data_IF_708159390694
#
_entry.id   IF_708159390694
#
_cell.length_a   1.000
_cell.length_b   1.000
_cell.length_c   1.000
_cell.angle_alpha   90.00
_cell.angle_beta   90.00
_cell.angle_gamma   90.00
#
_symmetry.space_group_name_H-M   'P 1'
#
loop_
_entity.id
_entity.type
_entity.pdbx_description
1 polymer ?
#
# COMPACT_ATOMS: atom_id res chain seq x y z
N UNK A 1 -66.76 13.36 19.50
CA UNK A 1 -66.51 13.34 20.69
C UNK A 1 -64.66 12.34 20.56
N UNK A 2 -63.32 12.74 20.92
CA UNK A 2 -62.55 13.49 21.50
C UNK A 2 -61.42 12.47 22.26
N UNK A 3 -60.08 12.87 21.52
CA UNK A 3 -59.54 11.42 22.16
C UNK A 3 -58.59 12.08 23.35
N UNK A 4 -59.18 11.85 24.76
CA UNK A 4 -58.51 12.20 26.19
C UNK A 4 -56.93 12.05 25.79
N UNK A 5 -56.17 13.03 26.33
CA UNK A 5 -54.99 13.31 27.17
C UNK A 5 -54.41 11.99 27.83
N UNK A 6 -53.90 11.11 27.43
CA UNK A 6 -53.13 9.91 28.53
C UNK A 6 -52.39 10.64 30.07
N UNK A 7 -51.94 11.61 29.57
CA UNK A 7 -51.18 11.98 31.03
C UNK A 7 -51.36 13.59 31.03
N UNK A 8 -52.45 14.26 32.30
CA UNK A 8 -52.57 15.77 31.90
C UNK A 8 -51.66 16.74 32.19
N UNK A 9 -50.39 15.91 33.19
CA UNK A 9 -49.03 16.56 33.51
C UNK A 9 -47.81 16.52 33.20
N UNK A 10 -47.15 17.52 32.70
CA UNK A 10 -45.49 17.12 32.72
C UNK A 10 -45.06 15.96 34.01
N UNK A 11 -45.23 16.16 35.04
CA UNK A 11 -45.17 15.07 36.01
C UNK A 11 -45.46 13.94 36.32
N UNK A 12 -46.34 13.95 35.71
CA UNK A 12 -46.98 12.53 35.16
C UNK A 12 -46.51 11.59 34.08
N UNK A 13 -46.20 13.06 33.29
CA UNK A 13 -45.41 12.05 31.93
C UNK A 13 -44.16 11.54 32.47
N UNK A 14 -43.47 12.21 33.30
CA UNK A 14 -41.56 12.33 33.58
C UNK A 14 -42.10 10.95 34.64
N UNK A 15 -42.87 10.43 35.41
CA UNK A 15 -42.70 9.28 36.25
C UNK A 15 -43.01 7.86 35.61
N UNK A 16 -44.52 8.04 34.77
CA UNK A 16 -44.79 7.33 33.63
C UNK A 16 -43.49 7.14 32.55
N UNK A 17 -42.64 7.65 32.38
CA UNK A 17 -41.12 7.21 31.70
C UNK A 17 -40.32 6.80 32.62
N UNK A 18 -40.21 7.20 33.85
CA UNK A 18 -39.48 6.47 34.67
C UNK A 18 -39.76 5.07 35.19
N UNK A 19 -41.52 4.91 35.12
CA UNK A 19 -41.46 3.37 35.55
C UNK A 19 -41.41 2.74 34.43
N UNK A 20 -41.83 3.11 33.18
CA UNK A 20 -41.47 2.31 31.97
C UNK A 20 -40.31 2.33 31.58
N UNK A 21 -39.33 2.63 31.68
CA UNK A 21 -38.00 2.54 31.59
C UNK A 21 -37.73 1.50 32.70
N UNK A 22 -37.85 1.59 33.99
CA UNK A 22 -37.74 0.93 34.98
C UNK A 22 -37.85 -0.61 34.66
N UNK A 23 -39.61 -0.86 34.31
CA UNK A 23 -39.81 -1.69 33.76
C UNK A 23 -39.47 -2.77 32.56
N UNK A 24 -38.97 -1.62 32.01
CA UNK A 24 -38.28 -1.94 30.21
C UNK A 24 -36.31 -2.91 30.99
N UNK A 25 -36.19 -1.87 31.96
CA UNK A 25 -34.57 -2.63 31.74
C UNK A 25 -34.52 -4.05 32.59
N UNK A 26 -35.78 -4.09 33.50
CA UNK A 26 -35.96 -5.08 34.25
C UNK A 26 -36.65 -6.55 33.66
N UNK A 27 -36.96 -6.07 32.17
CA UNK A 27 -37.30 -7.43 31.68
C UNK A 27 -36.45 -8.05 31.02
N UNK A 28 -36.64 -8.82 30.71
CA UNK A 28 -35.91 -10.28 29.64
C UNK A 28 -34.93 -9.22 28.89
N UNK A 29 -35.70 -8.66 27.39
CA UNK A 29 -35.59 -8.11 26.79
C UNK A 29 -34.41 -6.87 27.07
N UNK A 30 -34.92 -5.97 27.88
CA UNK A 30 -34.24 -5.20 28.61
C UNK A 30 -32.63 -5.33 29.30
N UNK A 31 -32.78 -6.44 29.71
CA UNK A 31 -31.45 -7.65 30.16
C UNK A 31 -30.49 -8.08 29.00
N UNK A 32 -31.14 -8.43 28.17
CA UNK A 32 -30.43 -8.87 26.92
C UNK A 32 -29.39 -7.98 25.88
N UNK A 33 -30.67 -7.04 25.93
CA UNK A 33 -30.24 -5.51 25.41
C UNK A 33 -28.81 -5.00 26.17
N UNK A 34 -28.68 -4.56 27.20
CA UNK A 34 -28.10 -4.63 28.16
C UNK A 34 -26.97 -5.20 28.12
N UNK A 35 -26.80 -6.82 28.22
CA UNK A 35 -25.60 -7.32 28.11
C UNK A 35 -25.18 -7.27 26.54
N UNK A 36 -25.95 -7.27 25.19
CA UNK A 36 -25.00 -6.83 24.00
C UNK A 36 -24.49 -5.37 23.69
N UNK A 37 -25.08 -4.57 24.71
CA UNK A 37 -24.35 -3.18 24.69
C UNK A 37 -23.39 -3.43 25.56
N UNK A 38 -23.40 -4.06 26.15
CA UNK A 38 -22.32 -4.48 27.76
C UNK A 38 -20.65 -5.33 26.61
N UNK A 39 -21.00 -6.05 26.27
CA UNK A 39 -20.16 -7.31 25.08
C UNK A 39 -18.53 -6.45 24.36
N UNK A 40 -19.13 -5.36 24.13
CA UNK A 40 -17.79 -4.58 23.18
C UNK A 40 -17.52 -3.70 23.97
N UNK A 41 -17.61 -3.12 25.30
CA UNK A 41 -17.10 -2.29 26.31
C UNK A 41 -16.14 -3.28 27.42
N UNK A 42 -16.53 -4.81 26.95
CA UNK A 42 -15.95 -5.76 27.83
C UNK A 42 -14.75 -6.99 26.90
N UNK A 43 -14.70 -6.14 25.43
CA UNK A 43 -13.91 -6.54 24.50
C UNK A 43 -12.42 -5.83 25.20
N UNK A 44 -11.67 -6.58 25.71
CA UNK A 44 -10.50 -6.04 25.94
C UNK A 44 -9.68 -5.82 24.89
N UNK A 45 -8.99 -4.66 24.37
CA UNK A 45 -8.02 -4.48 23.34
C UNK A 45 -7.02 -5.21 23.34
N UNK A 46 -7.18 -6.68 23.18
CA UNK A 46 -6.44 -7.90 22.76
C UNK A 46 -5.24 -6.76 21.49
N UNK A 47 -4.06 -6.81 22.16
CA UNK A 47 -3.24 -5.82 21.61
C UNK A 47 -3.16 -6.58 20.22
N UNK A 48 -3.28 -5.55 18.97
CA UNK A 48 -2.94 -6.83 17.58
C UNK A 48 -1.95 -6.81 17.79
N UNK A 49 -1.95 -8.62 17.14
CA UNK A 49 -0.74 -9.41 16.65
C UNK A 49 0.32 -8.13 16.67
N UNK A 50 1.74 -8.30 16.77
CA UNK A 50 2.42 -7.93 16.35
C UNK A 50 2.72 -7.68 14.96
N UNK A 51 2.86 -7.20 13.81
CA UNK A 51 2.80 -7.27 12.14
C UNK A 51 3.79 -8.55 12.24
N UNK A 52 3.35 -9.35 11.07
CA UNK A 52 4.64 -10.19 10.64
C UNK A 52 5.52 -9.81 9.82
N UNK A 53 6.63 -10.08 10.52
CA UNK A 53 7.60 -9.71 9.93
C UNK A 53 8.66 -10.93 9.33
N UNK A 54 9.32 -10.01 8.05
CA UNK A 54 11.20 -11.38 8.05
C UNK A 54 11.70 -11.36 9.46
N UNK A 55 12.13 -12.20 10.20
CA UNK A 55 13.31 -11.99 10.90
C UNK A 55 14.39 -12.45 10.10
N UNK A 56 15.26 -11.69 10.89
CA UNK A 56 16.84 -11.77 10.59
C UNK A 56 17.38 -10.48 9.28
N UNK A 57 16.48 -9.89 8.83
CA UNK A 57 16.75 -8.74 8.34
C UNK A 57 17.16 -7.66 8.79
N UNK A 58 17.89 -6.90 8.19
CA UNK A 58 17.62 -5.40 8.68
C UNK A 58 16.90 -4.73 8.58
N UNK A 59 16.57 -3.94 9.45
CA UNK A 59 15.11 -2.84 9.75
C UNK A 59 14.56 -2.13 8.76
N UNK A 60 14.05 -1.83 7.60
CA UNK A 60 13.63 -0.95 6.66
C UNK A 60 14.11 0.71 7.49
N UNK A 61 15.30 1.43 6.29
CA UNK A 61 15.54 2.46 6.84
C UNK A 61 14.48 3.48 6.93
N UNK A 62 14.45 4.76 7.79
CA UNK A 62 13.37 5.62 7.65
C UNK A 62 13.21 6.31 5.90
N UNK A 63 14.44 6.22 5.60
CA UNK A 63 14.10 6.68 3.96
C UNK A 63 13.40 5.52 2.72
N UNK A 64 13.88 4.23 3.15
CA UNK A 64 13.37 3.61 2.53
C UNK A 64 11.28 3.58 2.75
N UNK A 65 11.25 3.83 4.07
CA UNK A 65 9.79 3.83 4.44
C UNK A 65 9.50 4.99 3.96
N UNK A 66 10.16 6.14 4.03
CA UNK A 66 9.54 7.26 3.30
C UNK A 66 9.16 6.91 1.52
N UNK A 67 9.92 6.24 0.54
CA UNK A 67 9.92 6.03 -0.16
C UNK A 67 9.13 5.24 -0.82
N UNK A 68 8.67 4.09 -0.08
CA UNK A 68 7.68 3.40 0.04
C UNK A 68 6.12 3.69 0.59
N UNK A 69 6.31 4.81 0.65
CA UNK A 69 5.00 5.45 1.13
C UNK A 69 4.42 6.37 0.34
N UNK A 70 5.20 6.96 -0.65
CA UNK A 70 5.12 7.99 -1.39
C UNK A 70 4.10 7.66 -2.83
N UNK A 71 2.64 8.40 -3.02
CA UNK A 71 1.83 8.16 -3.43
C UNK A 71 1.77 7.32 -5.08
N UNK A 72 1.09 6.34 -5.38
CA UNK A 72 1.60 6.29 -6.55
C UNK A 72 0.45 7.20 -7.41
N UNK A 73 0.61 7.68 -8.80
CA UNK A 73 -0.28 8.45 -9.77
C UNK A 73 -1.55 7.35 -10.33
N UNK A 74 -1.94 7.55 -9.27
CA UNK A 74 -3.86 6.55 -9.09
C UNK A 74 -4.55 7.35 -10.21
N UNK A 75 -4.26 9.12 -10.38
CA UNK A 75 -5.04 10.19 -11.31
C UNK A 75 -4.60 9.57 -12.87
N UNK A 76 -3.47 9.37 -13.38
CA UNK A 76 -3.26 9.00 -14.02
C UNK A 76 -3.63 7.85 -15.02
N UNK A 77 -4.15 8.29 -16.57
CA UNK A 77 -4.77 7.39 -17.34
C UNK A 77 -3.97 6.86 -17.94
N UNK A 78 -2.33 6.91 -18.41
CA UNK A 78 -1.49 6.21 -18.69
C UNK A 78 -1.09 4.78 -17.36
N UNK A 79 -0.66 5.39 -16.18
CA UNK A 79 -0.85 4.52 -15.07
C UNK A 79 -1.89 3.19 -15.36
N UNK A 80 -3.44 3.84 -15.26
CA UNK A 80 -4.38 3.01 -14.85
C UNK A 80 -4.41 1.89 -16.25
N UNK A 81 -4.08 2.41 -17.42
CA UNK A 81 -3.90 1.43 -18.71
C UNK A 81 -2.49 0.34 -18.49
N UNK A 82 -1.68 0.95 -18.23
CA UNK A 82 -0.69 -0.16 -17.86
C UNK A 82 -0.75 -1.05 -16.51
N UNK A 83 -1.62 -0.20 -15.26
CA UNK A 83 -1.68 -1.94 -14.64
C UNK A 83 -2.78 -2.96 -14.92
N UNK A 84 -4.01 -2.21 -16.16
CA UNK A 84 -4.47 -3.53 -16.41
C UNK A 84 -4.06 -4.12 -17.14
N UNK A 85 -3.78 -3.87 -18.30
CA UNK A 85 -2.83 -4.95 -19.05
C UNK A 85 -1.80 -4.72 -19.84
N UNK A 86 -1.06 -5.60 -19.77
CA UNK A 86 0.17 -5.48 -21.18
C UNK A 86 -0.44 -4.98 -22.66
N UNK A 87 -1.55 -5.50 -23.01
CA UNK A 87 -1.81 -4.93 -24.36
C UNK A 87 -2.57 -3.75 -24.54
N UNK A 88 -2.74 -2.88 -23.26
CA UNK A 88 -3.23 -1.51 -23.06
C UNK A 88 -2.45 -0.60 -23.88
N UNK A 89 -1.23 -0.82 -23.49
CA UNK A 89 -0.23 0.35 -24.11
C UNK A 89 1.17 -0.52 -25.00
N UNK A 90 1.40 -0.13 -25.97
CA UNK A 90 2.98 -0.96 -26.26
C UNK A 90 4.09 -0.23 -25.10
N UNK A 91 4.32 -1.28 -24.55
CA UNK A 91 5.63 -1.67 -23.81
C UNK A 91 6.76 -1.69 -23.89
N UNK A 92 6.88 -2.05 -25.45
CA UNK A 92 8.26 -2.35 -25.84
C UNK A 92 9.62 -2.27 -25.38
N UNK A 93 9.50 -0.49 -25.17
CA UNK A 93 10.75 0.16 -24.38
C UNK A 93 10.63 0.19 -23.02
N UNK A 94 9.72 -0.48 -22.04
CA UNK A 94 10.14 -0.45 -21.46
C UNK A 94 11.58 -1.87 -20.80
N UNK A 95 11.47 -2.47 -21.04
CA UNK A 95 12.48 -3.52 -20.44
C UNK A 95 13.99 -2.95 -19.82
N UNK A 96 14.43 -1.93 -20.65
CA UNK A 96 15.76 -1.70 -20.29
C UNK A 96 15.96 -0.96 -19.03
N UNK A 97 14.30 0.08 -18.72
CA UNK A 97 14.15 1.11 -17.38
C UNK A 97 13.36 0.04 -16.09
N UNK A 98 13.36 -1.50 -16.43
CA UNK A 98 12.98 -2.43 -15.86
C UNK A 98 14.26 -3.05 -14.99
N UNK A 99 15.17 -2.71 -15.63
CA UNK A 99 16.42 -3.49 -15.15
C UNK A 99 17.00 -2.79 -13.99
N UNK A 100 18.61 -2.79 -13.58
CA UNK A 100 18.67 -2.58 -12.19
C UNK A 100 19.72 -1.38 -13.11
N UNK A 101 19.89 -0.34 -12.52
CA UNK A 101 20.80 0.99 -13.02
C UNK A 101 22.15 0.12 -12.72
N UNK A 102 23.41 0.65 -13.69
CA UNK A 102 23.07 1.95 -14.50
C UNK A 102 23.14 1.43 -15.58
N UNK A 103 21.62 2.92 -16.12
CA UNK A 103 21.09 2.93 -17.21
C UNK A 103 22.06 3.12 -18.52
N UNK A 104 23.10 2.45 -19.67
CA UNK A 104 22.86 3.29 -20.77
C UNK A 104 22.15 4.55 -21.17
N UNK A 105 23.16 5.36 -21.53
CA UNK A 105 22.82 6.87 -22.14
C UNK A 105 21.45 6.81 -23.25
N UNK A 106 20.74 7.44 -23.49
CA UNK A 106 19.66 7.48 -24.33
C UNK A 106 20.30 8.44 -25.81
N UNK A 107 20.43 7.72 -26.62
CA UNK A 107 20.95 8.35 -28.15
C UNK A 107 19.84 9.63 -28.59
N UNK A 108 18.79 9.80 -27.82
CA UNK A 108 17.12 10.03 -28.24
C UNK A 108 17.28 11.64 -28.65
N UNK A 109 17.34 11.96 -30.26
CA UNK A 109 17.90 13.18 -30.73
C UNK A 109 17.12 14.47 -30.49
N UNK A 110 16.32 13.93 -29.32
CA UNK A 110 15.39 15.12 -28.72
C UNK A 110 16.28 15.99 -27.46
N UNK A 111 16.27 17.23 -27.55
CA UNK A 111 16.41 18.15 -26.79
C UNK A 111 15.82 17.50 -25.54
N UNK A 112 17.03 17.49 -24.49
CA UNK A 112 16.53 16.97 -23.05
C UNK A 112 15.80 17.98 -22.36
N UNK A 113 16.02 19.86 -22.79
CA UNK A 113 15.16 20.63 -22.39
C UNK A 113 13.95 21.07 -22.93
N UNK A 114 13.51 20.04 -23.81
CA UNK A 114 12.43 20.17 -24.73
C UNK A 114 11.14 19.81 -23.91
N UNK A 115 10.03 20.69 -24.26
CA UNK A 115 8.69 20.19 -23.28
C UNK A 115 7.96 18.68 -23.71
N UNK A 116 8.47 18.20 -24.75
CA UNK A 116 8.01 16.93 -24.98
C UNK A 116 9.04 15.52 -24.46
N UNK A 117 9.89 16.13 -24.43
CA UNK A 117 11.04 15.38 -23.59
C UNK A 117 10.51 15.32 -22.50
N UNK A 118 10.34 16.18 -21.38
CA UNK A 118 9.99 16.13 -20.36
C UNK A 118 8.82 15.47 -19.84
N UNK A 119 7.59 15.86 -20.87
CA UNK A 119 6.06 15.25 -21.10
C UNK A 119 6.30 13.56 -21.15
N UNK A 120 7.06 13.23 -21.82
CA UNK A 120 7.39 11.97 -22.59
C UNK A 120 8.02 11.10 -21.18
N UNK A 121 9.24 11.75 -20.78
CA UNK A 121 9.64 11.06 -19.75
C UNK A 121 8.54 10.97 -18.37
N UNK A 122 8.06 12.10 -18.00
CA UNK A 122 6.83 11.77 -17.22
C UNK A 122 6.00 10.61 -17.46
N UNK A 123 5.48 10.58 -18.55
CA UNK A 123 4.82 10.01 -19.22
C UNK A 123 5.23 8.20 -18.66
N UNK A 124 6.36 8.00 -19.77
CA UNK A 124 7.28 6.83 -19.37
C UNK A 124 7.31 6.14 -18.08
N UNK A 125 7.85 7.32 -16.85
CA UNK A 125 7.66 6.76 -15.28
C UNK A 125 6.35 6.28 -14.81
N UNK A 126 5.20 6.85 -15.76
CA UNK A 126 3.68 6.72 -14.84
C UNK A 126 3.21 5.51 -15.52
N UNK A 127 3.68 5.12 -16.61
CA UNK A 127 3.66 3.93 -17.08
C UNK A 127 4.10 2.53 -16.36
N UNK A 128 5.58 2.74 -16.43
CA UNK A 128 6.44 2.15 -15.23
C UNK A 128 5.46 1.64 -14.01
N UNK A 129 5.38 2.79 -13.36
CA UNK A 129 4.59 2.81 -11.63
C UNK A 129 3.35 1.42 -12.19
N UNK A 130 2.43 2.14 -13.18
CA UNK A 130 1.71 0.83 -13.32
C UNK A 130 2.24 -0.87 -13.50
N UNK A 131 2.89 -0.99 -14.32
CA UNK A 131 3.58 -2.25 -15.20
C UNK A 131 4.18 -2.60 -13.87
N UNK A 132 4.58 -2.24 -12.74
CA UNK A 132 5.73 -2.46 -11.34
C UNK A 132 4.57 -3.06 -10.54
N UNK A 133 3.36 -2.18 -10.61
CA UNK A 133 2.08 -2.58 -9.38
C UNK A 133 1.90 -4.06 -10.25
N UNK A 134 1.24 -4.22 -11.46
CA UNK A 134 0.52 -4.92 -12.11
C UNK A 134 1.65 -5.93 -11.99
N UNK A 135 2.75 -6.07 -11.73
CA UNK A 135 3.84 -7.43 -11.68
C UNK A 135 4.22 -7.92 -9.75
N UNK A 136 3.80 -6.71 -9.26
CA UNK A 136 3.58 -6.94 -7.82
C UNK A 136 2.31 -7.56 -7.59
N UNK A 137 1.20 -7.43 -8.10
CA UNK A 137 -0.28 -8.01 -7.45
C UNK A 137 -0.06 -9.49 -8.25
N UNK A 138 0.62 -9.97 -9.29
CA UNK A 138 0.91 -10.90 -9.80
C UNK A 138 1.90 -11.64 -8.70
N UNK A 139 2.74 -10.98 -8.61
CA UNK A 139 3.60 -12.13 -7.45
C UNK A 139 3.14 -12.24 -6.09
N UNK A 140 2.27 -11.52 -5.67
CA UNK A 140 1.37 -11.22 -4.54
C UNK A 140 0.51 -12.87 -4.52
N UNK A 141 -0.25 -13.06 -5.86
CA UNK A 141 -1.02 -14.07 -5.99
C UNK A 141 -0.13 -15.39 -5.92
N UNK A 142 1.53 -15.75 -6.60
CA UNK A 142 2.20 -16.63 -6.58
C UNK A 142 2.45 -16.40 -5.30
N UNK A 143 3.00 -15.65 -4.77
CA UNK A 143 3.17 -16.05 -2.85
C UNK A 143 2.33 -16.72 -2.25
N UNK A 144 0.85 -16.16 -1.97
CA UNK A 144 -0.17 -16.37 -1.70
C UNK A 144 -0.31 -17.89 -1.78
N UNK A 145 -0.28 -18.17 -3.16
CA UNK A 145 -0.22 -19.77 -3.82
C UNK A 145 0.85 -20.60 -3.13
N UNK A 146 2.53 -19.92 -3.28
CA UNK A 146 3.24 -20.61 -2.55
C UNK A 146 2.98 -21.25 -1.13
N UNK A 147 2.70 -19.86 -0.31
CA UNK A 147 2.27 -20.55 0.87
C UNK A 147 1.38 -21.73 1.07
N UNK A 148 0.55 -21.85 0.32
CA UNK A 148 -0.97 -22.49 0.40
C UNK A 148 -0.53 -23.93 0.39
N UNK A 149 0.76 -23.93 -0.20
CA UNK A 149 1.24 -25.28 -0.85
C UNK A 149 2.33 -25.81 -0.12
N UNK A 150 3.69 -25.17 -0.25
CA UNK A 150 4.79 -25.52 0.48
C UNK A 150 4.72 -25.09 1.81
N UNK A 151 3.98 -24.22 2.57
CA UNK A 151 3.93 -23.70 3.67
C UNK A 151 4.53 -22.28 4.26
N UNK A 152 4.35 -21.52 4.81
CA UNK A 152 4.31 -20.23 4.99
C UNK A 152 6.36 -20.44 5.46
N UNK A 153 6.86 -21.39 6.34
CA UNK A 153 8.18 -21.24 6.91
C UNK A 153 9.18 -21.03 5.63
N UNK A 154 8.87 -22.26 4.51
CA UNK A 154 9.62 -22.40 3.24
C UNK A 154 9.31 -21.20 2.41
N UNK A 155 8.72 -20.46 2.24
CA UNK A 155 8.18 -19.43 1.72
C UNK A 155 8.99 -18.06 2.38
N UNK A 156 9.05 -18.28 4.04
CA UNK A 156 9.77 -17.11 4.25
C UNK A 156 11.03 -17.31 3.99
N UNK A 157 11.68 -18.25 3.87
CA UNK A 157 13.23 -18.29 3.65
C UNK A 157 13.74 -18.01 1.94
N UNK A 158 12.77 -18.63 1.46
CA UNK A 158 13.09 -18.10 0.07
C UNK A 158 12.96 -16.44 -0.25
N UNK A 159 12.31 -15.77 0.99
CA UNK A 159 12.13 -14.01 0.35
C UNK A 159 13.04 -13.36 1.34
N UNK A 160 13.53 -13.90 2.56
CA UNK A 160 14.49 -13.54 2.79
C UNK A 160 15.76 -13.33 2.38
N UNK A 161 16.27 -14.64 1.62
CA UNK A 161 17.17 -14.63 0.39
C UNK A 161 17.15 -13.24 -0.52
N UNK A 162 15.83 -12.94 -1.01
CA UNK A 162 15.12 -12.64 -2.18
C UNK A 162 15.71 -10.84 -1.51
N UNK A 163 14.94 -10.48 -0.23
CA UNK A 163 15.15 -9.37 0.13
C UNK A 163 16.53 -9.03 0.34
N UNK A 164 17.02 -9.84 1.17
CA UNK A 164 18.70 -9.45 1.09
C UNK A 164 19.33 -9.12 -0.28
N UNK A 165 19.13 -9.49 -1.46
CA UNK A 165 19.48 -9.32 -2.80
C UNK A 165 19.22 -7.99 -2.81
N UNK A 166 17.91 -7.57 -3.12
CA UNK A 166 17.36 -6.21 -3.17
C UNK A 166 17.92 -5.49 -2.24
N UNK A 167 18.48 -5.23 -0.96
CA UNK A 167 19.13 -4.55 -0.21
C UNK A 167 20.02 -4.52 -0.56
N UNK A 168 21.27 -4.95 -1.36
CA UNK A 168 22.23 -4.76 -1.88
C UNK A 168 22.54 -4.22 -3.03
N UNK A 169 20.70 -3.97 -4.13
CA UNK A 169 20.74 -3.11 -5.44
C UNK A 169 20.31 -2.41 -4.59
N UNK A 170 19.74 -2.04 -3.48
CA UNK A 170 19.68 -0.50 -2.95
C UNK A 170 19.93 0.00 -2.40
N UNK A 171 21.00 -0.38 -1.71
CA UNK A 171 22.45 0.82 -1.23
C UNK A 171 23.24 0.79 -2.33
N UNK A 172 23.68 -0.25 -3.57
CA UNK A 172 24.34 1.01 -4.72
C UNK A 172 23.52 1.36 -5.63
N UNK A 173 21.87 1.84 -5.42
CA UNK A 173 21.47 2.40 -6.25
C UNK A 173 21.06 3.91 -5.64
N UNK A 174 21.11 3.86 -4.25
CA UNK A 174 21.13 5.14 -3.58
C UNK A 174 22.85 5.45 -3.55
N UNK A 175 23.68 4.80 -3.79
CA UNK A 175 25.12 5.24 -4.35
C UNK A 175 25.23 5.81 -5.02
N UNK A 176 24.87 5.76 -6.17
CA UNK A 176 24.60 6.12 -7.75
C UNK A 176 23.68 7.56 -7.81
N UNK A 177 22.91 7.37 -6.98
CA UNK A 177 22.05 8.74 -6.60
C UNK A 177 22.93 9.60 -5.99
N UNK A 178 23.88 9.14 -4.70
CA UNK A 178 24.73 10.00 -4.09
C UNK A 178 25.85 10.60 -4.92
N UNK A 179 26.49 9.79 -5.78
CA UNK A 179 27.59 10.19 -7.00
C UNK A 179 27.12 11.11 -7.94
N UNK A 180 25.51 10.94 -7.96
CA UNK A 180 25.31 12.04 -8.91
C UNK A 180 24.87 11.61 -10.26
N UNK A 181 25.53 10.12 -10.90
CA UNK A 181 25.64 9.32 -11.97
C UNK A 181 24.96 9.89 -13.07
N UNK A 182 23.75 10.16 -12.75
CA UNK A 182 22.60 10.87 -13.95
C UNK A 182 22.69 12.69 -13.97
N UNK A 183 23.13 13.03 -14.40
CA UNK A 183 22.74 14.52 -13.92
C UNK A 183 21.14 15.48 -14.63
N UNK A 184 20.90 16.15 -13.45
CA UNK A 184 19.33 16.28 -13.41
C UNK A 184 18.78 16.84 -14.85
N UNK A 185 20.14 17.66 -15.57
CA UNK A 185 19.68 18.57 -16.43
C UNK A 185 19.69 17.87 -17.91
N UNK A 186 21.06 17.13 -17.65
CA UNK A 186 21.88 16.70 -19.16
C UNK A 186 20.93 15.13 -19.50
N UNK A 187 21.02 14.60 -18.40
CA UNK A 187 20.50 12.78 -18.60
C UNK A 187 18.93 13.05 -17.29
N UNK A 188 18.26 14.06 -17.79
CA UNK A 188 16.80 13.96 -16.77
C UNK A 188 16.09 12.50 -16.72
N UNK A 189 15.95 12.09 -17.84
CA UNK A 189 15.31 10.69 -17.80
C UNK A 189 15.92 9.46 -17.55
N UNK A 190 17.35 9.72 -17.21
CA UNK A 190 18.25 8.35 -16.79
C UNK A 190 17.99 8.64 -15.11
N UNK A 191 18.07 10.00 -15.10
CA UNK A 191 17.72 10.50 -13.06
C UNK A 191 16.40 10.25 -12.85
N UNK A 192 15.20 10.54 -13.63
CA UNK A 192 14.19 10.22 -13.58
C UNK A 192 13.85 8.57 -12.95
N UNK A 193 14.14 7.69 -13.99
CA UNK A 193 14.19 6.19 -13.85
C UNK A 193 15.02 5.57 -12.94
N UNK A 194 16.05 5.93 -12.47
CA UNK A 194 16.64 6.10 -11.30
C UNK A 194 16.01 6.05 -10.13
N UNK A 195 15.22 7.16 -9.99
CA UNK A 195 14.38 7.56 -8.66
C UNK A 195 13.10 7.09 -8.45
N UNK A 196 12.85 6.33 -9.75
CA UNK A 196 11.72 5.40 -9.79
C UNK A 196 12.27 3.93 -9.42
N UNK A 197 13.09 3.61 -9.94
CA UNK A 197 13.84 2.32 -9.36
C UNK A 197 14.44 2.20 -7.93
N UNK A 198 14.97 3.11 -7.55
CA UNK A 198 14.98 3.30 -6.01
C UNK A 198 13.57 3.40 -5.09
N UNK A 199 12.63 4.31 -5.68
CA UNK A 199 11.57 4.34 -4.94
C UNK A 199 10.63 2.49 -5.53
N UNK A 200 10.89 2.16 -5.76
CA UNK A 200 10.27 0.97 -6.13
C UNK A 200 10.88 -0.14 -5.37
N UNK A 201 12.18 -0.31 -5.53
CA UNK A 201 13.46 -1.27 -4.48
C UNK A 201 12.73 -0.81 -2.92
N UNK A 202 12.24 0.12 -2.72
CA UNK A 202 12.07 0.58 -1.08
C UNK A 202 10.66 0.16 -1.15
N UNK A 203 9.74 0.34 -1.80
CA UNK A 203 8.32 -0.55 -2.16
C UNK A 203 7.98 -1.91 -1.84
N UNK A 204 8.94 -2.81 -2.96
CA UNK A 204 9.13 -4.14 -2.67
C UNK A 204 9.55 -4.82 -1.13
N UNK A 205 11.02 -4.26 -0.77
CA UNK A 205 11.16 -4.98 0.58
C UNK A 205 10.51 -4.55 1.46
N UNK A 206 10.25 -3.27 1.68
CA UNK A 206 8.90 -3.03 2.41
C UNK A 206 7.73 -3.91 2.86
N UNK A 207 7.02 -3.81 1.32
CA UNK A 207 6.16 -5.07 1.13
C UNK A 207 6.45 -6.25 1.29
N UNK A 208 7.77 -6.99 1.31
CA UNK A 208 7.81 -7.85 1.72
C UNK A 208 8.46 -8.46 2.87
N UNK A 209 8.86 -7.10 3.43
CA UNK A 209 9.40 -7.29 4.84
C UNK A 209 8.48 -7.03 5.46
N UNK A 210 7.33 -6.69 5.91
CA UNK A 210 6.13 -6.33 6.45
C UNK A 210 4.94 -7.70 6.00
N UNK A 211 5.55 -8.35 5.28
CA UNK A 211 4.70 -9.38 4.59
C UNK A 211 3.12 -8.85 4.12
N UNK A 212 2.87 -7.61 3.52
CA UNK A 212 2.13 -6.90 2.85
C UNK A 212 1.41 -7.48 2.16
N UNK A 213 1.45 -8.98 1.41
CA UNK A 213 0.83 -9.70 0.76
C UNK A 213 -0.14 -10.69 1.31
N UNK A 214 0.30 -11.04 2.78
CA UNK A 214 -0.51 -11.49 3.36
C UNK A 214 -2.04 -11.10 3.82
N UNK A 215 -1.83 -9.57 3.45
CA UNK A 215 -3.06 -9.01 4.14
C UNK A 215 -4.49 -9.09 2.90
#
# INVERSE_FOLDING_TARGET
MGRSAKHLSLAEKASANRESTSKYSRSPQGQTTRAASRRPAHRRKCPLPPPRTLSNLPTPTPRMLELSNQALPFGSPLFKQALRSADALDESDLPRWKEAPPFVEDDDAMDPYSAGYLAFTKSLAEVLHGVRLRDQNARDIELRMGVSTKGLALVMHGLQEEVAKMWVRWERAEELLSESKYHPYHQSREHTMLLHHVQWLARTICHLYYLKFLE
#
